data_IF_876844935003
#
_entry.id   IF_876844935003
#
_cell.length_a   1.000
_cell.length_b   1.000
_cell.length_c   1.000
_cell.angle_alpha   90.00
_cell.angle_beta   90.00
_cell.angle_gamma   90.00
#
_symmetry.space_group_name_H-M   'P 1'
#
loop_
_entity.id
_entity.type
_entity.pdbx_description
1 polymer ?
#
# COMPACT_ATOMS: atom_id res chain seq x y z
N UNK A 1 -16.47 9.80 35.69
CA UNK A 1 -16.10 8.18 35.62
C UNK A 1 -16.49 7.73 34.10
N UNK A 2 -15.54 7.99 32.70
CA UNK A 2 -15.85 7.52 31.65
C UNK A 2 -15.35 5.76 31.43
N UNK A 3 -15.94 5.27 31.69
CA UNK A 3 -15.94 3.65 31.18
C UNK A 3 -15.78 4.15 29.83
N UNK A 4 -14.39 4.45 29.17
CA UNK A 4 -14.23 4.00 28.28
C UNK A 4 -14.40 3.25 27.06
N UNK A 5 -15.02 2.95 26.40
CA UNK A 5 -15.44 1.79 25.42
C UNK A 5 -13.99 1.98 24.46
N UNK A 6 -13.11 0.88 25.06
CA UNK A 6 -12.00 1.06 24.11
C UNK A 6 -12.09 0.49 22.55
N UNK A 7 -13.01 0.31 22.16
CA UNK A 7 -13.20 -0.16 20.98
C UNK A 7 -14.46 0.51 20.33
N UNK A 8 -13.93 0.57 19.22
CA UNK A 8 -14.50 1.63 17.77
C UNK A 8 -15.90 0.63 16.94
N UNK A 9 -16.85 0.62 16.67
CA UNK A 9 -17.45 -0.41 16.17
C UNK A 9 -18.64 0.54 15.29
N UNK A 10 -18.40 0.70 13.92
CA UNK A 10 -19.81 1.55 13.30
C UNK A 10 -20.10 0.61 11.44
N UNK A 11 -21.93 0.72 12.09
CA UNK A 11 -22.36 0.33 10.58
C UNK A 11 -21.74 1.71 9.81
N UNK A 12 -21.19 1.45 8.41
CA UNK A 12 -20.53 2.30 7.56
C UNK A 12 -21.59 1.99 6.97
N UNK A 13 -21.87 0.58 6.11
CA UNK A 13 -23.59 0.58 5.43
C UNK A 13 -24.31 -0.23 6.57
N UNK A 14 -25.65 -0.67 5.71
CA UNK A 14 -26.23 -1.71 6.37
C UNK A 14 -25.61 -3.00 6.43
N UNK A 15 -24.86 -3.20 5.12
CA UNK A 15 -23.61 -4.82 5.21
C UNK A 15 -22.32 -4.66 4.99
N UNK A 16 -21.59 -3.50 5.79
CA UNK A 16 -20.20 -3.14 5.44
C UNK A 16 -20.53 -2.42 7.28
N UNK A 17 -19.71 -3.60 8.04
CA UNK A 17 -19.41 -2.76 9.35
C UNK A 17 -17.85 -2.76 9.47
N UNK A 18 -17.02 -1.63 10.14
CA UNK A 18 -15.67 -1.59 10.51
C UNK A 18 -16.29 -1.88 12.15
N UNK A 19 -14.76 -2.36 12.42
CA UNK A 19 -14.59 -2.78 14.11
C UNK A 19 -12.66 -2.50 14.20
N UNK A 20 -12.93 -1.94 15.51
CA UNK A 20 -11.18 -0.92 15.47
C UNK A 20 -10.96 -1.58 16.97
N UNK A 21 -9.78 -1.37 17.12
CA UNK A 21 -9.31 -1.45 18.46
C UNK A 21 -8.00 -0.67 18.61
N UNK A 22 -7.93 0.47 19.42
CA UNK A 22 -6.32 0.92 19.85
C UNK A 22 -5.62 -0.16 20.02
N UNK A 23 -3.97 0.50 19.75
CA UNK A 23 -2.61 -0.41 19.22
C UNK A 23 -2.56 -0.64 20.68
N UNK A 24 -2.56 -0.09 21.84
CA UNK A 24 -2.24 0.19 23.29
C UNK A 24 -3.26 -0.38 24.08
N UNK A 25 -4.08 -1.18 23.33
CA UNK A 25 -5.54 -2.01 24.09
C UNK A 25 -5.01 -3.01 24.82
N UNK A 26 -5.22 -3.26 25.87
CA UNK A 26 -4.65 -4.39 26.79
C UNK A 26 -4.79 -5.87 25.84
N UNK A 27 -4.17 -6.67 26.05
CA UNK A 27 -4.37 -8.25 25.66
C UNK A 27 -6.20 -8.71 26.04
N UNK A 28 -6.13 -8.48 27.48
CA UNK A 28 -7.23 -8.87 28.20
C UNK A 28 -8.14 -8.19 27.89
N UNK A 29 -8.72 -6.85 27.63
CA UNK A 29 -9.56 -6.00 27.38
C UNK A 29 -9.54 -6.18 25.73
N UNK A 30 -8.90 -6.44 24.96
CA UNK A 30 -9.05 -7.07 23.56
C UNK A 30 -9.84 -8.30 23.85
N UNK A 31 -9.05 -9.19 24.49
CA UNK A 31 -10.02 -10.60 23.54
C UNK A 31 -12.07 -10.36 24.29
N UNK A 32 -11.72 -9.73 25.86
CA UNK A 32 -13.27 -9.09 26.83
C UNK A 32 -14.30 -8.60 24.91
N UNK A 33 -13.41 -7.39 24.75
CA UNK A 33 -14.49 -6.81 23.27
C UNK A 33 -14.64 -7.54 22.60
N UNK A 34 -13.80 -8.58 21.96
CA UNK A 34 -13.78 -9.45 20.53
C UNK A 34 -14.81 -10.06 21.29
N UNK A 35 -14.99 -10.98 22.42
CA UNK A 35 -15.78 -12.11 22.80
C UNK A 35 -17.33 -11.04 22.51
N UNK A 36 -17.66 -10.06 23.03
CA UNK A 36 -18.70 -9.36 22.94
C UNK A 36 -19.27 -9.20 21.24
N UNK A 37 -18.52 -8.47 20.73
CA UNK A 37 -18.31 -8.00 19.55
C UNK A 37 -19.01 -9.39 18.92
N UNK A 38 -18.12 -9.98 19.10
CA UNK A 38 -18.40 -11.90 17.95
C UNK A 38 -20.10 -12.20 18.62
N UNK A 39 -20.57 -12.03 19.82
CA UNK A 39 -21.90 -12.32 20.46
C UNK A 39 -22.60 -11.43 19.97
N UNK A 40 -22.40 -10.24 19.75
CA UNK A 40 -23.13 -9.72 19.33
C UNK A 40 -23.58 -9.81 17.46
N UNK A 41 -22.71 -9.96 16.81
CA UNK A 41 -22.77 -10.07 15.73
C UNK A 41 -23.36 -11.64 15.45
N UNK A 42 -22.97 -12.18 16.54
CA UNK A 42 -23.95 -14.16 16.00
C UNK A 42 -25.22 -13.16 16.61
N UNK A 43 -25.62 -12.73 17.51
CA UNK A 43 -27.09 -12.33 17.91
C UNK A 43 -28.08 -11.27 16.48
N UNK A 44 -26.91 -10.74 16.18
CA UNK A 44 -27.97 -9.90 14.84
C UNK A 44 -27.71 -10.67 13.43
N UNK A 45 -26.98 -10.95 13.54
CA UNK A 45 -26.49 -11.76 11.73
C UNK A 45 -26.46 -13.31 11.91
N UNK A 46 -26.74 -13.96 12.75
CA UNK A 46 -26.57 -15.41 12.88
C UNK A 46 -25.22 -16.26 12.08
N UNK A 47 -25.24 -16.28 11.25
CA UNK A 47 -24.11 -17.17 10.12
C UNK A 47 -23.76 -16.59 9.27
N UNK A 48 -24.57 -15.00 9.06
CA UNK A 48 -24.50 -14.25 7.40
C UNK A 48 -23.43 -13.20 7.62
N UNK A 49 -22.31 -13.55 8.90
CA UNK A 49 -21.37 -12.30 8.66
C UNK A 49 -20.04 -12.99 8.29
N UNK A 50 -19.12 -12.15 7.53
CA UNK A 50 -17.78 -12.47 7.06
C UNK A 50 -16.72 -11.99 7.94
N UNK A 51 -15.95 -12.03 8.50
CA UNK A 51 -14.59 -10.88 9.39
C UNK A 51 -13.28 -11.08 7.98
N UNK A 52 -12.87 -10.23 7.94
CA UNK A 52 -12.04 -9.43 7.23
C UNK A 52 -11.55 -9.12 8.21
N UNK A 53 -9.98 -9.50 8.75
CA UNK A 53 -8.84 -9.68 9.75
C UNK A 53 -8.04 -8.80 9.01
N UNK A 54 -7.70 -7.58 9.23
CA UNK A 54 -6.77 -6.66 8.55
C UNK A 54 -5.14 -6.38 9.37
N UNK A 55 -5.38 -7.28 10.39
CA UNK A 55 -4.38 -7.27 11.56
C UNK A 55 -3.71 -8.20 11.53
N UNK A 56 -2.26 -9.20 11.99
CA UNK A 56 -1.80 -10.40 12.40
C UNK A 56 -2.88 -11.25 12.47
N UNK A 57 -2.34 -12.29 12.21
CA UNK A 57 -2.93 -13.24 12.54
C UNK A 57 -3.44 -14.06 13.81
N UNK A 58 -4.29 -14.32 14.07
CA UNK A 58 -4.78 -14.25 15.77
C UNK A 58 -5.42 -15.66 15.74
N UNK A 59 -5.02 -16.63 16.62
CA UNK A 59 -5.60 -18.03 17.34
C UNK A 59 -6.87 -17.76 17.53
N UNK A 60 -7.09 -16.89 18.84
CA UNK A 60 -8.15 -16.58 19.72
C UNK A 60 -9.90 -15.71 18.63
N UNK A 61 -9.23 -15.03 17.33
CA UNK A 61 -9.97 -14.64 16.79
C UNK A 61 -10.72 -15.79 15.58
N UNK A 62 -9.77 -16.65 14.89
CA UNK A 62 -9.82 -18.13 14.40
C UNK A 62 -10.72 -18.72 14.98
N UNK A 63 -10.73 -18.66 16.62
CA UNK A 63 -11.49 -20.01 17.36
C UNK A 63 -12.91 -19.21 17.70
N UNK A 64 -13.20 -17.68 17.53
CA UNK A 64 -14.47 -17.30 17.73
C UNK A 64 -15.52 -17.44 16.90
N UNK A 65 -14.79 -17.06 15.33
CA UNK A 65 -15.62 -17.14 14.28
C UNK A 65 -14.59 -18.10 13.21
N UNK A 66 -15.94 -18.85 12.92
CA UNK A 66 -14.90 -19.99 11.65
C UNK A 66 -14.99 -18.97 10.12
N UNK A 67 -15.76 -18.42 10.34
CA UNK A 67 -15.81 -17.21 9.01
C UNK A 67 -14.86 -15.82 8.96
N UNK A 68 -13.73 -16.83 9.01
CA UNK A 68 -12.70 -15.49 8.55
C UNK A 68 -12.04 -15.49 7.89
N UNK A 69 -11.36 -14.40 7.36
CA UNK A 69 -10.58 -14.18 6.19
C UNK A 69 -9.25 -13.50 6.92
N UNK A 70 -8.02 -13.81 6.82
CA UNK A 70 -6.59 -13.20 7.80
C UNK A 70 -5.90 -13.02 6.15
N UNK A 71 -6.42 -11.70 6.46
CA UNK A 71 -5.49 -10.89 4.65
C UNK A 71 -4.59 -9.35 5.21
N UNK A 72 -4.66 -9.55 6.51
CA UNK A 72 -4.00 -8.46 7.36
C UNK A 72 -2.30 -7.82 6.73
N UNK A 73 -2.28 -6.90 6.84
CA UNK A 73 -0.64 -6.30 6.93
C UNK A 73 -0.01 -5.18 7.87
N UNK A 74 0.94 -5.49 7.61
CA UNK A 74 1.82 -4.61 9.03
C UNK A 74 1.29 -3.05 9.22
N UNK A 75 0.88 -2.26 10.06
CA UNK A 75 0.51 -1.43 10.97
C UNK A 75 1.43 -0.13 10.21
N UNK A 76 0.29 1.02 9.75
CA UNK A 76 0.86 2.30 9.13
C UNK A 76 1.76 1.79 7.39
N UNK A 77 1.28 0.90 6.91
CA UNK A 77 1.94 0.29 5.81
C UNK A 77 1.00 0.60 4.52
N UNK A 78 1.62 0.83 3.60
CA UNK A 78 0.66 0.59 2.10
C UNK A 78 0.69 -1.09 1.97
N UNK A 79 -0.82 -1.50 1.73
CA UNK A 79 -0.66 -3.05 1.39
C UNK A 79 -0.19 -3.23 -0.14
N UNK A 80 0.36 -4.36 -0.42
CA UNK A 80 0.35 -5.00 -2.24
C UNK A 80 -1.01 -4.99 -2.78
N UNK A 81 -1.15 -4.32 -3.77
CA UNK A 81 -2.35 -4.14 -5.06
C UNK A 81 -2.91 -5.34 -5.08
N UNK A 82 -2.21 -6.54 -5.06
CA UNK A 82 -3.39 -7.89 -5.41
C UNK A 82 -3.49 -8.20 -4.16
N UNK A 83 -3.58 -7.90 -2.72
CA UNK A 83 -3.73 -8.01 -1.33
C UNK A 83 -5.29 -7.29 -1.36
N UNK A 84 -5.36 -6.06 -1.82
CA UNK A 84 -6.56 -4.98 -1.89
C UNK A 84 -7.16 -5.25 -2.64
N UNK A 85 -7.12 -5.93 -3.92
CA UNK A 85 -8.22 -6.65 -5.15
C UNK A 85 -8.45 -7.97 -4.56
N UNK A 86 -8.09 -8.92 -3.89
CA UNK A 86 -8.37 -9.85 -3.31
C UNK A 86 -9.02 -9.77 -1.83
N UNK A 87 -8.89 -8.50 -1.16
CA UNK A 87 -10.07 -8.44 -0.43
C UNK A 87 -11.34 -7.60 -1.18
N UNK A 88 -11.39 -6.87 -2.11
CA UNK A 88 -12.41 -6.39 -2.78
C UNK A 88 -13.03 -7.43 -3.40
N UNK A 89 -12.40 -8.20 -4.15
CA UNK A 89 -13.02 -9.59 -4.80
C UNK A 89 -14.41 -10.60 -3.75
N UNK A 90 -13.57 -10.47 -2.55
CA UNK A 90 -14.47 -11.55 -1.57
C UNK A 90 -15.38 -10.84 -1.03
N UNK A 91 -15.13 -9.48 -0.77
CA UNK A 91 -16.26 -8.33 -0.37
C UNK A 91 -17.33 -8.73 -1.26
N UNK A 92 -17.26 -8.27 -2.54
CA UNK A 92 -18.09 -8.69 -3.15
C UNK A 92 -18.88 -9.66 -3.27
N UNK A 93 -18.15 -11.02 -3.79
CA UNK A 93 -18.53 -11.63 -3.50
C UNK A 93 -19.28 -12.19 -2.82
N UNK A 94 -18.97 -11.99 -1.43
CA UNK A 94 -19.47 -12.32 -0.15
C UNK A 94 -20.87 -11.79 -0.54
N UNK A 95 -20.93 -10.11 -0.22
CA UNK A 95 -22.59 -9.75 -0.49
C UNK A 95 -23.14 -9.59 -1.56
N UNK A 96 -22.57 -10.38 -2.76
CA UNK A 96 -23.43 -10.71 -4.05
C UNK A 96 -24.27 -11.73 -3.61
N UNK A 97 -23.81 -12.69 -3.07
CA UNK A 97 -24.15 -14.08 -2.75
C UNK A 97 -25.79 -14.36 -1.74
N UNK A 98 -26.12 -13.66 -1.17
CA UNK A 98 -27.20 -13.31 0.00
C UNK A 98 -27.69 -11.59 0.72
N UNK A 99 -28.44 -11.24 0.45
CA UNK A 99 -29.05 -10.22 0.18
C UNK A 99 -28.74 -9.85 1.99
N UNK A 100 -28.53 -10.62 3.31
CA UNK A 100 -28.68 -10.89 4.30
C UNK A 100 -27.12 -10.94 4.60
N UNK A 101 -26.22 -11.17 3.72
CA UNK A 101 -24.66 -11.13 3.84
C UNK A 101 -24.51 -9.86 4.56
N UNK A 102 -23.48 -9.99 5.43
CA UNK A 102 -22.30 -8.85 5.92
C UNK A 102 -20.93 -8.59 6.34
N UNK A 103 -20.69 -7.51 5.55
CA UNK A 103 -18.79 -8.01 6.14
C UNK A 103 -18.45 -7.31 6.74
N UNK A 104 -17.54 -7.88 7.73
CA UNK A 104 -16.88 -7.17 9.26
C UNK A 104 -15.69 -6.77 8.86
N UNK A 105 -15.21 -5.12 9.38
CA UNK A 105 -13.48 -5.29 8.52
C UNK A 105 -13.05 -5.04 9.78
N UNK A 106 -12.26 -5.84 10.44
CA UNK A 106 -11.60 -5.92 11.68
C UNK A 106 -10.23 -5.41 11.58
N UNK A 107 -9.80 -4.79 12.65
CA UNK A 107 -8.31 -4.48 13.03
C UNK A 107 -7.82 -4.05 14.43
N UNK A 108 -6.95 -4.05 14.40
CA UNK A 108 -6.57 -4.19 16.24
C UNK A 108 -5.11 -2.84 15.92
N UNK A 109 -5.03 -1.94 16.09
CA UNK A 109 -4.13 -0.64 15.84
C UNK A 109 -4.57 0.63 14.85
N UNK A 110 -4.09 0.88 13.93
CA UNK A 110 -4.21 2.01 13.13
C UNK A 110 -5.12 1.61 12.50
N UNK A 111 -6.19 2.84 12.28
CA UNK A 111 -7.47 2.67 11.42
C UNK A 111 -7.12 2.96 9.92
N UNK A 112 -6.16 3.52 9.60
CA UNK A 112 -5.42 3.51 8.06
C UNK A 112 -5.85 2.62 7.55
N UNK A 113 -5.69 1.11 7.75
CA UNK A 113 -5.50 0.05 7.10
C UNK A 113 -7.13 -0.02 6.77
N UNK A 114 -8.32 0.34 7.49
CA UNK A 114 -9.79 0.02 7.63
C UNK A 114 -10.28 1.33 6.03
N UNK A 115 -9.05 2.51 6.17
CA UNK A 115 -9.78 3.16 4.96
C UNK A 115 -8.93 3.01 4.27
N UNK A 116 -7.85 1.92 3.94
CA UNK A 116 -7.74 1.37 2.53
C UNK A 116 -8.70 0.92 1.85
N UNK A 117 -9.40 -0.16 2.81
CA UNK A 117 -10.43 -1.31 2.29
C UNK A 117 -11.14 -0.10 1.15
N UNK A 118 -12.14 0.51 2.58
CA UNK A 118 -13.07 1.02 1.96
C UNK A 118 -12.86 1.83 1.12
N UNK A 119 -11.84 2.73 0.81
CA UNK A 119 -11.58 3.70 -0.36
C UNK A 119 -11.45 2.99 -1.49
N UNK A 120 -10.78 1.41 -1.84
CA UNK A 120 -10.30 0.85 -2.47
C UNK A 120 -11.85 0.18 -3.21
N UNK A 121 -12.61 -0.51 -2.27
CA UNK A 121 -14.04 -1.20 -2.63
C UNK A 121 -15.17 -0.01 -3.22
N UNK A 122 -15.02 1.22 -2.58
CA UNK A 122 -15.86 2.12 -3.07
C UNK A 122 -15.57 2.53 -4.64
N UNK A 123 -14.27 2.65 -5.12
CA UNK A 123 -13.83 2.57 -6.59
C UNK A 123 -14.38 1.26 -7.48
N UNK A 124 -13.81 0.09 -6.86
CA UNK A 124 -13.95 -0.99 -6.89
C UNK A 124 -15.04 -1.00 -7.80
N UNK A 125 -16.62 -1.11 -6.41
CA UNK A 125 -17.75 -0.91 -6.86
C UNK A 125 -18.25 0.03 -7.57
N UNK A 126 -17.82 1.36 -7.92
CA UNK A 126 -17.91 1.89 -8.89
C UNK A 126 -17.99 2.09 -10.32
N UNK A 127 -16.38 1.11 -10.84
CA UNK A 127 -16.12 0.27 -11.93
C UNK A 127 -17.40 -1.00 -12.47
N UNK A 128 -17.98 -2.10 -11.17
CA UNK A 128 -18.16 -2.91 -11.50
C UNK A 128 -19.83 -2.84 -11.65
N UNK A 129 -20.37 -2.33 -12.67
CA UNK A 129 -21.70 -2.30 -12.84
C UNK A 129 -23.28 -1.78 -12.25
N UNK A 130 -23.24 -1.57 -10.38
CA UNK A 130 -23.74 -1.79 -10.10
C UNK A 130 -24.85 -0.55 -9.80
N UNK A 131 -25.46 -0.42 -10.20
CA UNK A 131 -26.54 1.24 -10.03
C UNK A 131 -27.31 1.07 -8.86
N UNK A 132 -27.27 0.31 -8.47
CA UNK A 132 -28.40 0.49 -7.17
C UNK A 132 -27.61 0.81 -5.39
N UNK A 133 -26.52 1.13 -5.85
CA UNK A 133 -25.35 1.30 -4.62
C UNK A 133 -25.10 2.80 -4.56
N UNK A 134 -26.05 3.78 -4.44
CA UNK A 134 -25.37 5.07 -4.60
C UNK A 134 -25.59 5.19 -3.31
N UNK A 135 -26.78 4.82 -2.57
CA UNK A 135 -26.69 5.32 -1.21
C UNK A 135 -24.96 4.46 0.37
N UNK A 136 -24.92 3.38 -0.41
CA UNK A 136 -24.02 2.63 0.10
C UNK A 136 -22.54 3.25 -0.17
N UNK A 137 -22.54 3.47 -1.50
CA UNK A 137 -21.09 4.54 -2.23
C UNK A 137 -21.23 6.09 -1.32
N UNK A 138 -22.28 6.56 -1.07
CA UNK A 138 -22.11 8.14 -0.32
C UNK A 138 -21.95 7.93 1.25
N UNK A 139 -22.23 6.67 2.29
CA UNK A 139 -22.16 6.04 3.19
C UNK A 139 -21.02 5.80 3.49
N UNK A 140 -20.00 4.87 2.31
CA UNK A 140 -19.09 4.26 2.57
C UNK A 140 -17.93 5.87 2.29
N UNK A 141 -18.18 6.84 1.43
CA UNK A 141 -18.21 8.36 1.57
C UNK A 141 -17.80 9.07 2.71
N UNK A 142 -18.69 9.22 3.21
CA UNK A 142 -18.90 9.71 4.31
C UNK A 142 -18.00 9.20 5.51
N UNK A 143 -18.21 7.86 5.79
CA UNK A 143 -17.58 7.18 6.82
C UNK A 143 -15.93 7.60 6.42
N UNK A 144 -15.25 6.92 5.42
CA UNK A 144 -14.17 7.77 5.00
C UNK A 144 -13.51 8.72 5.03
N UNK A 145 -14.39 10.12 4.60
CA UNK A 145 -14.16 11.50 4.91
C UNK A 145 -14.27 11.90 6.49
N UNK A 146 -15.12 11.39 7.07
CA UNK A 146 -15.23 12.12 8.73
C UNK A 146 -14.14 11.08 9.42
N UNK A 147 -14.09 10.14 9.29
CA UNK A 147 -13.50 8.86 10.22
C UNK A 147 -11.73 8.37 9.97
N UNK A 148 -11.62 8.38 8.88
CA UNK A 148 -10.23 7.46 8.79
C UNK A 148 -9.68 8.45 7.78
N UNK A 149 -9.98 9.05 6.30
CA UNK A 149 -8.96 9.88 5.58
C UNK A 149 -7.80 10.81 6.50
N UNK A 150 -8.27 11.22 7.55
CA UNK A 150 -7.20 12.23 8.49
C UNK A 150 -5.97 11.43 9.06
N UNK A 151 -6.53 10.08 8.95
CA UNK A 151 -5.69 8.86 10.04
C UNK A 151 -4.51 8.60 8.80
N UNK A 152 -4.95 8.18 7.67
CA UNK A 152 -4.16 7.64 6.64
C UNK A 152 -3.09 7.55 6.31
N UNK A 153 -1.67 6.87 6.26
CA UNK A 153 -0.85 7.98 5.56
C UNK A 153 -0.50 8.15 4.27
N UNK A 154 0.11 9.17 4.04
CA UNK A 154 0.35 9.36 2.03
C UNK A 154 0.75 8.49 1.58
N UNK A 155 1.64 7.31 2.00
CA UNK A 155 1.63 6.27 1.56
C UNK A 155 0.64 5.61 1.14
N UNK A 156 -0.35 5.39 1.73
CA UNK A 156 -1.56 4.61 1.87
C UNK A 156 -2.32 4.91 0.60
N UNK A 157 -2.60 6.36 1.08
CA UNK A 157 -3.19 7.11 -0.06
C UNK A 157 -2.94 6.89 -1.37
N UNK A 158 -1.84 7.27 -1.62
CA UNK A 158 -1.02 6.85 -2.65
C UNK A 158 -1.02 5.68 -3.57
N UNK A 159 -1.47 4.89 -2.57
CA UNK A 159 -1.64 3.13 -3.32
C UNK A 159 -3.25 2.90 -3.44
N UNK A 160 -3.82 3.76 -2.42
CA UNK A 160 -5.37 3.81 -3.38
C UNK A 160 -5.86 4.38 -4.51
N UNK A 161 -5.17 5.78 -4.48
CA UNK A 161 -4.86 6.63 -5.88
C UNK A 161 -4.41 5.59 -7.39
N UNK A 162 -3.51 4.75 -6.71
CA UNK A 162 -2.74 4.14 -8.20
C UNK A 162 -3.81 2.81 -8.27
N UNK A 163 -4.52 2.27 -7.50
CA UNK A 163 -5.41 1.51 -7.58
C UNK A 163 -6.95 1.66 -8.76
N UNK A 164 -7.09 3.07 -7.89
CA UNK A 164 -8.46 3.84 -8.88
C UNK A 164 -8.25 4.31 -9.65
N UNK A 165 -7.15 4.69 -10.03
CA UNK A 165 -6.40 4.94 -11.29
C UNK A 165 -6.86 3.85 -12.47
N UNK A 166 -5.45 2.43 -11.96
CA UNK A 166 -5.56 1.35 -12.95
C UNK A 166 -7.23 0.81 -13.02
N UNK A 167 -8.27 1.02 -12.52
CA UNK A 167 -9.72 0.22 -12.35
C UNK A 167 -10.52 1.39 -13.29
N UNK A 168 -10.16 2.77 -12.82
CA UNK A 168 -10.88 3.44 -13.78
C UNK A 168 -10.02 3.67 -15.67
N UNK A 169 -8.96 2.93 -15.71
CA UNK A 169 -8.34 2.77 -16.83
C UNK A 169 -7.71 4.17 -16.97
N UNK A 170 -7.24 5.02 -16.43
CA UNK A 170 -6.94 6.25 -16.64
C UNK A 170 -5.33 5.94 -16.12
N UNK A 171 -4.92 5.06 -15.24
CA UNK A 171 -3.20 5.10 -15.47
C UNK A 171 -3.23 3.64 -16.00
N UNK A 172 -2.02 3.60 -16.72
CA UNK A 172 -1.20 2.10 -17.19
C UNK A 172 -0.11 1.68 -16.17
N UNK A 173 -0.24 0.49 -16.13
CA UNK A 173 1.12 -0.16 -15.27
C UNK A 173 2.41 0.19 -15.83
N UNK A 174 3.34 1.05 -15.44
CA UNK A 174 4.38 0.94 -16.49
C UNK A 174 5.43 -0.34 -15.80
N UNK A 175 5.63 -1.32 -17.38
CA UNK A 175 6.80 -2.01 -17.49
C UNK A 175 8.23 -2.07 -17.59
N UNK A 176 8.16 -0.53 -17.57
CA UNK A 176 10.20 -0.41 -18.17
C UNK A 176 10.66 -1.41 -16.79
N UNK A 177 11.94 -1.17 -17.11
CA UNK A 177 12.96 -1.67 -15.98
C UNK A 177 13.21 -0.39 -15.16
N UNK A 178 13.32 -0.09 -14.11
CA UNK A 178 13.87 0.88 -13.23
C UNK A 178 15.04 0.20 -12.29
N UNK A 179 16.21 1.15 -12.58
CA UNK A 179 16.90 1.04 -11.74
C UNK A 179 17.39 2.43 -10.49
N UNK A 180 17.28 2.32 -9.94
CA UNK A 180 17.25 3.36 -8.97
C UNK A 180 19.05 3.94 -8.97
N UNK A 181 19.86 5.04 -8.85
CA UNK A 181 20.94 5.17 -9.12
C UNK A 181 21.17 6.38 -7.68
N UNK A 182 20.37 7.29 -7.00
CA UNK A 182 19.96 8.46 -6.43
C UNK A 182 19.08 8.59 -5.73
N UNK A 183 19.41 9.00 -4.15
CA UNK A 183 18.24 9.75 -3.28
C UNK A 183 18.76 10.67 -2.97
N UNK A 184 17.82 11.99 -2.76
CA UNK A 184 18.51 12.90 -2.73
C UNK A 184 17.50 13.52 -1.98
N UNK A 185 17.70 13.92 -0.50
CA UNK A 185 17.29 14.69 0.54
C UNK A 185 17.14 16.48 0.27
N UNK A 186 16.40 16.81 0.20
CA UNK A 186 16.41 18.37 0.04
C UNK A 186 15.88 19.12 1.30
N UNK A 187 16.68 19.67 2.03
CA UNK A 187 16.23 20.03 3.34
C UNK A 187 16.63 19.18 4.64
N UNK A 188 17.54 19.22 5.00
CA UNK A 188 18.74 18.85 5.82
C UNK A 188 17.32 18.88 7.26
N UNK A 189 16.92 17.73 7.56
CA UNK A 189 16.22 17.49 8.87
C UNK A 189 17.05 17.88 10.37
N UNK A 190 16.40 18.49 11.29
CA UNK A 190 17.20 18.99 12.71
C UNK A 190 17.13 17.93 13.34
N UNK A 191 17.64 17.17 13.40
CA UNK A 191 17.34 15.52 14.99
C UNK A 191 18.50 16.14 15.85
N UNK A 192 19.44 16.72 16.09
CA UNK A 192 20.72 16.90 16.44
C UNK A 192 20.61 18.32 17.26
N UNK A 193 21.18 18.37 18.26
CA UNK A 193 21.93 20.34 18.85
C UNK A 193 22.30 20.80 17.65
N UNK A 194 21.95 22.04 17.63
CA UNK A 194 22.76 22.98 16.58
C UNK A 194 22.01 22.57 14.79
N UNK A 195 21.15 21.57 14.59
CA UNK A 195 20.83 21.02 13.38
C UNK A 195 21.36 20.03 12.59
N UNK A 196 22.04 19.60 13.47
CA UNK A 196 23.04 18.06 12.78
C UNK A 196 22.24 17.25 12.43
N UNK A 197 22.52 16.43 11.50
CA UNK A 197 21.73 14.87 11.12
C UNK A 197 22.79 13.72 10.24
N UNK A 198 22.60 12.26 10.88
CA UNK A 198 22.85 11.23 10.83
C UNK A 198 22.45 10.51 10.07
N UNK A 199 21.73 10.94 8.79
CA UNK A 199 21.03 10.43 8.12
C UNK A 199 21.59 8.83 7.38
N UNK A 200 20.48 8.08 7.42
CA UNK A 200 20.93 6.33 6.28
C UNK A 200 19.41 6.23 5.57
N UNK A 201 19.81 5.32 4.79
CA UNK A 201 18.74 4.96 3.87
C UNK A 201 18.56 3.18 4.05
N UNK A 202 17.23 2.94 4.10
CA UNK A 202 17.48 1.36 4.05
C UNK A 202 16.39 1.37 2.75
N UNK A 203 16.54 0.44 1.90
CA UNK A 203 15.35 0.02 0.62
C UNK A 203 14.75 -1.47 0.63
N UNK A 204 13.37 -1.50 0.63
CA UNK A 204 12.85 -2.66 0.92
C UNK A 204 12.49 -2.95 -0.26
N UNK A 205 12.04 -4.18 -1.07
CA UNK A 205 11.03 -4.99 -2.37
C UNK A 205 10.26 -5.75 -1.24
N UNK A 206 9.09 -5.45 -1.58
CA UNK A 206 8.39 -6.93 -1.18
C UNK A 206 8.78 -7.46 0.57
N UNK A 207 8.90 -6.14 1.43
CA UNK A 207 9.42 -5.81 2.50
C UNK A 207 10.52 -6.91 2.97
N UNK A 208 11.33 -7.03 1.84
CA UNK A 208 12.71 -7.32 1.99
C UNK A 208 14.01 -6.37 2.01
N UNK A 209 14.82 -6.55 2.88
CA UNK A 209 15.93 -5.13 2.97
C UNK A 209 16.90 -5.74 1.94
N UNK A 210 16.78 -4.68 0.56
CA UNK A 210 17.45 -5.03 -0.77
C UNK A 210 18.51 -3.94 -0.76
N UNK A 211 18.86 -3.06 -0.07
CA UNK A 211 19.91 -2.14 0.00
C UNK A 211 19.83 -1.33 0.90
N UNK A 212 21.45 -0.86 2.34
CA UNK A 212 21.05 -0.23 3.29
C UNK A 212 22.45 0.40 2.89
N UNK A 213 22.38 2.24 3.12
CA UNK A 213 23.61 2.47 2.98
C UNK A 213 24.33 2.99 3.64
N UNK A 214 25.15 3.45 3.78
CA UNK A 214 26.32 4.22 4.52
C UNK A 214 25.79 5.48 5.48
N UNK A 215 26.39 5.94 6.84
CA UNK A 215 25.49 6.83 7.27
C UNK A 215 26.07 8.66 6.78
N UNK A 216 25.59 9.18 6.01
CA UNK A 216 25.90 10.84 6.30
C UNK A 216 25.85 11.69 6.95
N UNK A 217 27.20 12.00 7.52
CA UNK A 217 26.93 13.03 8.83
C UNK A 217 27.19 14.52 8.20
N UNK A 218 26.06 15.21 8.62
CA UNK A 218 26.12 16.47 8.25
C UNK A 218 25.86 17.29 9.39
N UNK A 219 27.10 18.58 9.51
CA UNK A 219 27.43 19.33 11.08
C UNK A 219 27.65 20.17 10.65
N UNK A 220 26.71 21.18 9.46
CA UNK A 220 27.04 22.77 9.34
C UNK A 220 25.35 22.92 8.68
N UNK A 221 24.57 24.34 9.07
CA UNK A 221 24.00 24.51 8.36
C UNK A 221 23.70 25.15 7.07
N UNK A 222 24.96 25.54 6.38
CA UNK A 222 25.20 25.77 5.18
C UNK A 222 24.52 24.65 4.34
N UNK A 223 24.66 23.31 4.50
CA UNK A 223 23.85 22.35 3.66
C UNK A 223 22.66 22.06 3.21
N UNK A 224 22.37 22.58 2.31
CA UNK A 224 21.24 22.50 1.84
C UNK A 224 20.22 20.88 1.13
N UNK A 225 21.18 19.88 1.04
CA UNK A 225 21.06 18.54 0.26
C UNK A 225 21.94 17.62 0.57
N UNK A 226 21.67 16.54 0.70
CA UNK A 226 22.06 15.48 1.01
C UNK A 226 21.72 14.31 -0.72
N UNK A 227 23.18 13.99 -1.56
CA UNK A 227 22.79 13.26 -2.27
C UNK A 227 23.42 11.46 -1.78
N UNK A 228 22.24 10.46 -1.96
CA UNK A 228 22.97 9.28 -1.20
C UNK A 228 22.99 8.25 -2.84
N UNK A 229 24.20 7.94 -2.72
CA UNK A 229 24.52 7.30 -3.98
C UNK A 229 24.18 5.96 -3.56
N UNK A 230 22.95 5.16 -4.83
CA UNK A 230 23.08 3.63 -4.78
C UNK A 230 23.54 2.82 -5.87
N UNK A 231 24.85 2.42 -4.98
CA UNK A 231 25.98 1.95 -5.78
C UNK A 231 25.97 0.15 -5.41
N UNK A 232 25.79 -0.89 -6.34
CA UNK A 232 25.42 -0.58 -7.42
C UNK A 232 23.95 -0.34 -7.58
N UNK A 233 23.76 0.45 -8.92
CA UNK A 233 22.39 1.04 -9.18
C UNK A 233 21.26 -0.17 -8.79
N UNK A 234 20.37 -0.22 -8.27
CA UNK A 234 19.10 -1.08 -7.63
C UNK A 234 18.45 -1.08 -8.71
N UNK A 235 17.99 -2.27 -9.12
CA UNK A 235 16.69 -2.83 -10.01
C UNK A 235 15.36 -3.13 -9.33
N UNK A 236 14.94 -2.00 -9.39
CA UNK A 236 13.56 -2.04 -8.60
C UNK A 236 11.79 -3.05 -9.45
N UNK A 237 11.40 -3.05 -8.93
CA UNK A 237 10.12 -4.06 -9.29
C UNK A 237 8.47 -4.09 -8.03
N UNK A 238 7.77 -4.03 -8.37
CA UNK A 238 6.73 -3.86 -7.54
C UNK A 238 6.66 -2.57 -6.69
N UNK A 239 6.23 -3.38 -5.59
CA UNK A 239 6.58 -2.82 -4.25
C UNK A 239 7.32 -2.38 -3.89
N UNK A 240 7.77 -1.11 -3.39
CA UNK A 240 9.00 -0.53 -3.21
C UNK A 240 8.76 0.37 -2.13
N UNK A 241 9.84 -0.15 -0.57
CA UNK A 241 9.79 0.75 0.46
C UNK A 241 10.93 1.62 0.69
N UNK A 242 10.83 2.72 0.50
CA UNK A 242 12.08 3.65 1.10
C UNK A 242 12.18 3.85 2.21
N UNK A 243 13.15 3.88 3.93
CA UNK A 243 12.91 4.67 5.11
C UNK A 243 14.02 4.79 5.04
N UNK A 244 14.30 6.41 5.81
CA UNK A 244 15.78 7.01 5.89
C UNK A 244 14.99 7.42 7.53
N UNK A 245 16.81 6.99 8.50
CA UNK A 245 16.50 7.15 9.73
C UNK A 245 17.69 7.85 9.86
N UNK A 246 17.78 8.81 11.10
CA UNK A 246 18.33 9.67 11.77
C UNK A 246 19.68 8.73 12.77
N UNK A 247 20.32 8.35 12.90
CA UNK A 247 21.29 7.68 13.87
C UNK A 247 22.24 8.51 15.05
N UNK A 248 20.88 7.99 16.20
CA UNK A 248 21.69 9.42 17.12
C UNK A 248 22.95 9.30 17.97
N UNK A 249 23.30 10.34 18.47
CA UNK A 249 24.63 10.64 18.74
C UNK A 249 25.12 9.52 19.72
N UNK A 250 26.39 8.97 19.41
CA UNK A 250 26.79 7.64 21.03
C UNK A 250 25.43 7.09 21.59
N UNK A 251 24.19 6.57 20.91
CA UNK A 251 23.12 5.72 21.30
C UNK A 251 23.16 4.77 20.46
N UNK A 252 22.45 3.51 21.02
CA UNK A 252 21.70 2.39 19.97
C UNK A 252 20.97 2.45 19.30
N UNK A 253 19.75 3.60 19.73
CA UNK A 253 19.11 4.07 18.85
C UNK A 253 18.48 4.48 17.58
N UNK A 254 17.74 4.64 16.80
CA UNK A 254 17.67 5.77 15.35
C UNK A 254 16.10 6.14 15.79
N UNK A 255 16.28 7.33 14.95
CA UNK A 255 14.93 8.14 14.43
C UNK A 255 14.33 7.63 13.31
N UNK A 256 13.14 7.72 13.23
CA UNK A 256 12.17 7.58 11.54
C UNK A 256 12.64 8.89 10.96
N UNK A 257 13.18 9.47 9.93
CA UNK A 257 13.32 10.88 9.34
C UNK A 257 11.78 10.35 8.80
N UNK A 258 12.25 9.81 7.70
CA UNK A 258 10.71 9.38 6.95
C UNK A 258 10.85 8.10 6.67
N UNK A 259 9.40 7.89 5.73
CA UNK A 259 8.88 7.00 5.15
C UNK A 259 8.42 6.75 3.81
N UNK A 260 8.66 6.53 2.81
CA UNK A 260 7.76 6.67 1.25
C UNK A 260 7.76 4.80 0.98
N UNK A 261 6.49 4.49 0.64
CA UNK A 261 6.37 3.61 -0.24
C UNK A 261 5.65 4.08 -1.58
N UNK A 262 5.81 3.22 -2.78
CA UNK A 262 5.47 3.22 -4.27
C UNK A 262 5.31 2.14 -4.82
N UNK A 263 4.64 1.93 -5.76
CA UNK A 263 4.51 0.92 -6.72
C UNK A 263 5.24 1.49 -8.42
N UNK A 264 6.28 0.52 -8.33
CA UNK A 264 7.06 0.79 -9.81
C UNK A 264 6.46 1.31 -10.81
N UNK A 265 4.75 0.22 -10.69
CA UNK A 265 4.51 0.55 -12.41
C UNK A 265 3.52 1.60 -12.25
N UNK A 266 3.28 2.64 -11.21
CA UNK A 266 2.79 3.81 -10.89
C UNK A 266 3.97 4.77 -12.09
N UNK A 267 5.16 4.66 -11.51
CA UNK A 267 5.97 5.59 -11.82
C UNK A 267 6.02 5.75 -13.54
N UNK A 268 6.32 7.26 -13.74
CA UNK A 268 6.48 7.51 -14.92
C UNK A 268 7.82 8.69 -15.19
N UNK A 269 8.36 8.22 -16.33
CA UNK A 269 9.45 9.09 -16.35
C UNK A 269 10.71 8.64 -15.88
N UNK A 270 11.71 9.20 -14.97
CA UNK A 270 12.75 8.35 -14.69
C UNK A 270 13.48 9.36 -13.23
N UNK A 271 12.64 10.49 -13.12
CA UNK A 271 12.66 11.34 -11.85
C UNK A 271 11.62 11.64 -10.69
N UNK A 272 11.26 11.32 -9.84
CA UNK A 272 10.47 11.51 -8.87
C UNK A 272 10.59 12.39 -7.57
N UNK A 273 9.82 13.42 -7.09
CA UNK A 273 9.57 13.84 -6.16
C UNK A 273 8.77 14.38 -5.58
N UNK A 274 9.20 13.76 -4.01
CA UNK A 274 8.29 13.96 -3.06
C UNK A 274 8.36 14.95 -2.20
N UNK A 275 7.31 16.00 -1.62
CA UNK A 275 7.21 16.66 -1.11
C UNK A 275 7.25 16.60 0.66
N UNK A 276 7.07 17.07 1.75
CA UNK A 276 6.93 16.75 3.40
C UNK A 276 5.41 16.28 3.43
N UNK A 277 4.48 16.49 2.41
CA UNK A 277 3.06 15.81 2.54
C UNK A 277 3.18 14.50 2.11
N UNK A 278 4.25 14.04 1.44
CA UNK A 278 3.84 12.98 0.39
C UNK A 278 4.88 11.82 1.40
N UNK A 279 5.76 11.90 2.24
CA UNK A 279 6.44 11.41 3.09
C UNK A 279 5.74 10.99 4.84
N UNK A 280 5.81 9.68 4.80
CA UNK A 280 4.79 8.78 5.90
C UNK A 280 6.24 9.61 7.11
N UNK A 281 5.47 9.58 8.11
CA UNK A 281 5.66 10.27 9.55
C UNK A 281 6.32 11.75 9.21
N UNK A 282 7.48 12.12 8.67
CA UNK A 282 7.84 13.80 8.27
C UNK A 282 6.83 14.64 7.88
N UNK A 283 5.69 13.97 7.50
CA UNK A 283 4.46 14.65 7.12
C UNK A 283 3.96 15.65 8.84
N UNK A 284 4.39 14.99 9.58
CA UNK A 284 3.91 15.51 11.34
C UNK A 284 4.99 15.96 11.96
N UNK A 285 5.95 15.79 11.26
CA UNK A 285 7.51 16.25 12.26
C UNK A 285 7.60 17.23 11.65
N UNK A 286 8.10 18.27 12.87
CA UNK A 286 8.25 19.59 12.73
C UNK A 286 10.58 19.61 12.51
N UNK A 287 11.15 18.62 12.64
CA UNK A 287 12.18 18.48 12.71
C UNK A 287 12.39 18.24 11.19
N UNK A 288 11.76 17.77 10.28
CA UNK A 288 11.58 17.96 9.03
C UNK A 288 10.91 19.08 7.91
N UNK A 289 11.87 20.14 7.80
CA UNK A 289 11.29 21.25 6.54
C UNK A 289 10.52 21.11 6.25
N UNK A 290 9.69 22.44 6.57
CA UNK A 290 8.43 22.78 5.27
C UNK A 290 8.33 22.56 3.76
N UNK A 291 9.84 23.25 3.46
CA UNK A 291 9.95 22.79 1.98
C UNK A 291 11.16 21.51 1.40
N UNK A 292 11.11 21.08 2.44
CA UNK A 292 11.91 19.15 2.17
C UNK A 292 11.26 18.73 1.55
N UNK A 293 12.36 18.21 0.48
CA UNK A 293 11.83 16.80 -0.07
C UNK A 293 12.58 15.72 -0.57
N UNK A 294 12.01 14.86 -1.53
CA UNK A 294 13.25 13.59 -1.80
C UNK A 294 13.00 13.16 -2.81
N UNK A 295 13.78 13.56 -3.78
CA UNK A 295 14.25 12.90 -5.17
C UNK A 295 14.43 12.09 -5.07
N UNK A 296 13.54 10.88 -6.28
CA UNK A 296 14.65 9.73 -6.61
C UNK A 296 14.71 9.45 -8.03
N UNK A 297 16.06 9.18 -8.14
CA UNK A 297 16.35 9.35 -9.65
C UNK A 297 16.91 7.96 -9.90
N UNK A 298 16.31 7.58 -11.45
CA UNK A 298 16.13 6.47 -12.13
C UNK A 298 16.87 6.22 -13.70
N UNK A 299 17.05 5.34 -13.96
CA UNK A 299 17.39 4.96 -15.83
C UNK A 299 16.91 3.24 -15.75
N UNK A 300 16.75 3.56 -17.36
CA UNK A 300 16.04 2.09 -17.47
C UNK A 300 17.10 1.36 -17.68
N UNK A 301 18.97 1.27 -16.97
CA UNK A 301 19.81 0.58 -17.48
C UNK A 301 20.74 0.61 -16.15
N UNK A 302 21.57 -0.25 -15.60
CA UNK A 302 22.30 -0.44 -14.25
C UNK A 302 23.89 0.57 -14.72
N UNK A 303 23.89 1.54 -15.89
CA UNK A 303 25.30 2.30 -16.26
C UNK A 303 24.83 3.38 -15.71
N UNK A 304 25.89 3.93 -15.18
CA UNK A 304 26.45 5.36 -14.47
C UNK A 304 25.34 6.24 -15.38
N UNK A 305 24.09 7.19 -14.75
CA UNK A 305 23.61 7.53 -15.99
C UNK A 305 24.65 9.81 -16.04
N UNK A 306 24.94 9.70 -17.42
CA UNK A 306 25.84 10.40 -17.57
C UNK A 306 24.84 12.12 -16.97
N UNK A 307 26.10 12.83 -16.51
CA UNK A 307 25.40 14.01 -15.96
C UNK A 307 25.22 14.10 -13.86
N UNK A 308 25.37 12.76 -13.88
CA UNK A 308 24.74 12.77 -12.13
C UNK A 308 26.18 13.06 -11.78
N UNK A 309 27.40 13.28 -12.06
CA UNK A 309 29.01 14.04 -11.71
C UNK A 309 28.49 15.02 -10.94
N UNK A 310 27.36 15.91 -11.31
CA UNK A 310 27.05 17.46 -10.35
C UNK A 310 26.04 16.66 -9.17
N UNK A 311 25.78 15.43 -8.86
CA UNK A 311 25.36 14.96 -7.86
C UNK A 311 26.08 14.63 -6.70
N UNK A 312 27.43 15.40 -7.03
CA UNK A 312 28.15 15.07 -5.48
C UNK A 312 27.44 15.90 -4.49
N UNK A 313 28.04 15.41 -3.00
CA UNK A 313 27.91 16.30 -1.46
C UNK A 313 29.25 16.89 -1.21
N UNK A 314 28.49 18.28 -0.88
CA UNK A 314 29.40 18.99 -0.23
C UNK A 314 30.83 18.29 0.30
N UNK A 315 31.79 18.86 0.80
CA UNK A 315 32.89 18.59 1.39
C UNK A 315 32.81 18.54 2.92
N UNK A 316 31.35 19.53 3.43
CA UNK A 316 30.97 18.96 4.90
C UNK A 316 30.61 17.45 5.06
N UNK A 317 30.12 16.92 3.90
CA UNK A 317 29.29 15.30 4.51
C UNK A 317 30.30 14.12 4.27
N UNK A 318 30.45 13.82 5.77
CA UNK A 318 31.35 12.55 5.71
C UNK A 318 30.13 11.26 5.43
N UNK A 319 30.73 9.89 5.44
CA UNK A 319 30.51 9.08 5.42
C UNK A 319 31.08 8.00 5.62
N UNK A 320 29.90 7.47 6.67
CA UNK A 320 30.25 6.24 7.18
C UNK A 320 29.93 4.89 6.58
N UNK A 321 30.49 3.97 6.18
CA UNK A 321 30.40 2.96 4.88
C UNK A 321 30.34 1.96 6.22
N UNK A 322 30.82 1.96 7.37
CA UNK A 322 30.79 0.71 8.28
C UNK A 322 29.28 0.10 8.61
N UNK A 323 28.41 -0.66 7.99
CA UNK A 323 27.57 -1.43 8.10
C UNK A 323 27.54 -2.24 9.02
N UNK A 324 28.35 -2.39 10.20
CA UNK A 324 28.74 -3.17 10.44
C UNK A 324 27.41 -3.38 12.07
N UNK A 325 27.84 -1.91 12.31
CA UNK A 325 26.46 -1.73 13.77
C UNK A 325 25.42 -2.38 13.33
N UNK A 326 24.90 -3.16 14.77
CA UNK A 326 23.71 -3.99 14.52
C UNK A 326 22.32 -2.87 14.70
N UNK A 327 22.62 -1.22 14.92
CA UNK A 327 21.65 -0.71 14.52
C UNK A 327 21.36 -0.72 13.35
N UNK A 328 22.37 -0.52 12.46
CA UNK A 328 21.87 -0.51 10.66
C UNK A 328 21.61 -1.80 10.18
N UNK A 329 21.96 -2.74 10.69
CA UNK A 329 21.43 -4.14 10.21
C UNK A 329 19.75 -4.36 10.86
N UNK A 330 19.57 -4.39 12.12
CA UNK A 330 18.30 -4.19 12.41
C UNK A 330 16.74 -4.30 11.64
N UNK A 331 16.21 -5.24 11.03
CA UNK A 331 15.14 -4.76 9.72
C UNK A 331 14.09 -4.32 10.36
N UNK A 332 13.28 -3.63 10.29
CA UNK A 332 11.96 -3.15 11.05
C UNK A 332 10.61 -3.78 10.77
N UNK A 333 10.94 -5.18 9.87
CA UNK A 333 10.03 -6.32 9.47
C UNK A 333 10.00 -7.33 10.34
N UNK A 334 10.48 -7.67 10.92
CA UNK A 334 10.81 -8.83 12.03
C UNK A 334 9.93 -8.60 12.90
N UNK A 335 9.73 -7.81 14.00
CA UNK A 335 8.47 -7.26 14.33
C UNK A 335 7.01 -6.48 13.89
N UNK A 336 6.06 -6.98 13.67
CA UNK A 336 4.95 -6.54 13.57
C UNK A 336 3.88 -6.07 14.63
N UNK A 337 4.43 -6.41 15.56
CA UNK A 337 3.89 -6.08 16.82
C UNK A 337 4.83 -4.61 17.39
N UNK A 338 4.03 -4.20 17.89
CA UNK A 338 3.76 -2.54 18.19
C UNK A 338 4.74 -2.34 19.57
N UNK A 339 4.65 -3.44 20.31
CA UNK A 339 6.00 -3.73 21.16
C UNK A 339 7.11 -4.11 21.02
N UNK A 340 8.35 -3.27 20.76
CA UNK A 340 9.47 -3.36 20.21
C UNK A 340 10.02 -1.83 20.23
N UNK A 341 10.26 -1.07 20.60
CA UNK A 341 11.05 0.28 21.11
C UNK A 341 11.50 0.77 22.22
N UNK A 342 12.32 -0.55 22.81
CA UNK A 342 12.33 -0.64 24.42
C UNK A 342 12.79 -1.81 24.59
N UNK A 343 14.41 -1.52 24.77
CA UNK A 343 15.14 -2.53 25.33
C UNK A 343 16.16 -3.78 25.00
N UNK A 344 16.77 -4.31 24.35
CA UNK A 344 17.79 -4.85 23.16
C UNK A 344 17.89 -6.13 24.41
N UNK A 345 17.73 -7.09 23.50
CA UNK A 345 17.91 -8.34 23.22
C UNK A 345 17.88 -9.00 21.49
N UNK A 346 19.17 -9.54 20.93
CA UNK A 346 18.91 -9.63 19.37
C UNK A 346 18.68 -11.28 19.84
N UNK A 347 17.51 -12.06 19.04
CA UNK A 347 17.65 -13.34 18.84
C UNK A 347 18.15 -13.68 17.87
N UNK A 348 19.16 -14.95 18.08
CA UNK A 348 19.90 -15.73 16.59
C UNK A 348 18.81 -16.32 15.50
N UNK A 349 19.81 -16.49 14.75
CA UNK A 349 19.00 -16.87 13.05
C UNK A 349 18.29 -18.27 13.36
N UNK A 350 17.18 -18.45 13.15
CA UNK A 350 16.00 -19.57 12.59
C UNK A 350 15.56 -19.89 11.20
N UNK A 351 16.25 -21.13 10.77
CA UNK A 351 16.29 -21.40 9.32
C UNK A 351 15.30 -21.30 9.18
N UNK A 352 14.78 -20.36 7.89
CA UNK A 352 13.66 -20.90 6.64
C UNK A 352 13.45 -22.02 5.39
N UNK A 353 13.52 -23.09 6.11
CA UNK A 353 12.70 -23.84 4.64
C UNK A 353 11.07 -23.41 4.67
N UNK A 354 11.08 -23.42 3.48
CA UNK A 354 9.96 -23.49 2.47
C UNK A 354 9.88 -22.99 0.84
N UNK A 355 10.24 -23.91 -0.08
CA UNK A 355 10.34 -23.23 -1.68
C UNK A 355 8.91 -22.82 -2.06
N UNK A 356 9.55 -21.56 -2.92
CA UNK A 356 8.59 -21.14 -3.69
C UNK A 356 8.09 -21.89 -5.39
N UNK A 357 6.85 -22.83 -4.92
CA UNK A 357 6.71 -23.17 -5.90
C UNK A 357 5.71 -22.05 -6.34
N UNK A 358 6.12 -21.52 -7.94
CA UNK A 358 5.23 -20.49 -8.61
C UNK A 358 4.05 -21.31 -9.62
N UNK A 359 2.95 -20.56 -9.73
CA UNK A 359 1.70 -20.61 -10.03
C UNK A 359 1.24 -19.49 -10.56
N UNK A 360 1.48 -18.74 -11.34
CA UNK A 360 0.64 -17.50 -12.18
C UNK A 360 1.27 -17.95 -13.66
N UNK A 361 -0.22 -18.08 -14.76
CA UNK A 361 0.59 -17.98 -16.13
C UNK A 361 0.97 -16.47 -16.20
N UNK A 362 2.17 -16.43 -17.11
CA UNK A 362 2.19 -15.19 -17.99
C UNK A 362 1.12 -14.86 -19.23
N UNK A 363 0.14 -13.70 -18.44
CA UNK A 363 -0.42 -13.00 -19.82
C UNK A 363 -1.16 -12.04 -19.20
N UNK A 364 -0.95 -10.76 -19.68
CA UNK A 364 -1.72 -9.47 -19.04
C UNK A 364 -2.66 -8.86 -20.37
N UNK A 365 -3.73 -9.77 -20.14
CA UNK A 365 -4.73 -9.30 -21.33
C UNK A 365 -6.31 -9.86 -21.04
N UNK A 366 -6.86 -9.66 -19.75
CA UNK A 366 -8.05 -10.11 -19.64
C UNK A 366 -9.10 -8.92 -19.06
N UNK A 367 -8.87 -7.67 -18.83
CA UNK A 367 -9.38 -6.97 -19.04
C UNK A 367 -10.45 -6.46 -20.08
N UNK A 368 -10.52 -6.98 -20.98
CA UNK A 368 -11.28 -6.41 -21.86
C UNK A 368 -11.38 -7.44 -23.57
N UNK A 369 -12.76 -8.08 -23.45
CA UNK A 369 -13.24 -9.07 -24.21
C UNK A 369 -14.68 -9.69 -23.57
N UNK A 370 -15.50 -8.66 -23.69
CA UNK A 370 -16.70 -9.11 -23.74
C UNK A 370 -17.96 -8.99 -24.98
N UNK A 371 -17.80 -9.88 -25.82
CA UNK A 371 -19.03 -9.87 -26.94
C UNK A 371 -20.38 -9.70 -26.82
N UNK A 372 -21.14 -9.12 -26.92
CA UNK A 372 -22.44 -8.85 -26.84
C UNK A 372 -22.97 -10.12 -27.39
N UNK A 373 -24.25 -10.60 -26.35
CA UNK A 373 -24.65 -11.99 -26.98
C UNK A 373 -25.64 -11.34 -27.18
N UNK A 374 -25.85 -11.54 -28.85
CA UNK A 374 -27.01 -11.52 -29.81
C UNK A 374 -27.97 -12.53 -29.04
N UNK A 375 -29.14 -12.26 -28.99
CA UNK A 375 -30.50 -13.43 -28.59
C UNK A 375 -30.88 -14.20 -29.89
N UNK A 376 -30.86 -15.35 -30.11
CA UNK A 376 -31.35 -16.60 -30.95
C UNK A 376 -33.34 -16.53 -30.81
N UNK A 377 -33.51 -15.91 -31.44
CA UNK A 377 -35.09 -16.27 -31.70
C UNK A 377 -34.61 -16.72 -33.10
N UNK A 378 -35.71 -18.52 -32.92
CA UNK A 378 -35.76 -19.38 -33.79
C UNK A 378 -36.42 -18.37 -35.29
N UNK A 379 -36.03 -18.80 -36.79
CA UNK A 379 -36.90 -18.81 -37.76
C UNK A 379 -37.64 -19.98 -38.28
N UNK A 380 -38.81 -20.00 -38.71
CA UNK A 380 -39.48 -20.57 -39.29
C UNK A 380 -38.94 -21.06 -41.14
N UNK A 381 -38.99 -23.05 -41.07
CA UNK A 381 -38.73 -22.93 -42.41
C UNK A 381 -39.76 -22.60 -43.88
N UNK A 382 -38.95 -21.99 -44.21
CA UNK A 382 -39.53 -21.70 -46.41
C UNK A 382 -38.52 -22.19 -47.23
N UNK A 383 -38.86 -22.66 -47.99
CA UNK A 383 -38.01 -23.24 -48.94
C UNK A 383 -37.42 -22.50 -50.26
N UNK A 384 -36.50 -23.04 -50.96
CA UNK A 384 -35.78 -21.91 -51.63
C UNK A 384 -36.19 -21.89 -53.16
N UNK A 385 -35.88 -20.64 -53.54
CA UNK A 385 -36.03 -20.40 -55.06
C UNK A 385 -34.94 -19.16 -55.53
N UNK A 386 -34.44 -19.64 -56.47
CA UNK A 386 -33.76 -19.36 -57.57
C UNK A 386 -32.20 -18.06 -57.52
N UNK A 387 -31.19 -18.86 -57.87
CA UNK A 387 -30.46 -17.66 -58.79
C UNK A 387 -30.39 -16.62 -59.38
N UNK A 388 -29.75 -15.23 -59.40
CA UNK A 388 -29.02 -14.84 -60.84
C UNK A 388 -28.40 -13.49 -60.36
N UNK A 389 -27.40 -13.42 -60.66
CA UNK A 389 -26.51 -12.14 -61.29
C UNK A 389 -26.16 -10.80 -60.61
N UNK A 390 -25.17 -10.38 -60.13
CA UNK A 390 -24.25 -9.32 -60.85
C UNK A 390 -23.95 -8.22 -59.74
N UNK A 391 -22.96 -7.82 -60.04
CA UNK A 391 -22.62 -6.35 -60.28
C UNK A 391 -21.02 -5.76 -58.63
N UNK A 392 -19.88 -5.98 -59.42
CA UNK A 392 -19.07 -5.41 -58.79
C UNK A 392 -19.04 -3.99 -59.24
N UNK A 393 -18.59 -3.10 -58.12
CA UNK A 393 -17.87 -1.62 -57.50
C UNK A 393 -18.10 -1.22 -56.87
N UNK A 394 -17.11 -0.36 -56.19
CA UNK A 394 -15.63 0.18 -54.79
C UNK A 394 -17.00 0.76 -54.26
N UNK A 395 -16.82 1.05 -52.74
CA UNK A 395 -17.21 1.93 -51.79
C UNK A 395 -15.65 2.05 -50.81
N UNK A 396 -15.18 3.28 -51.20
CA UNK A 396 -14.11 3.56 -50.06
C UNK A 396 -14.28 3.77 -48.50
N UNK A 397 -13.59 3.14 -47.66
CA UNK A 397 -13.21 3.24 -46.45
C UNK A 397 -12.30 4.40 -46.26
N UNK A 398 -13.02 5.29 -45.18
CA UNK A 398 -12.00 6.01 -44.53
C UNK A 398 -12.21 5.66 -42.93
N UNK A 399 -10.93 5.11 -42.50
CA UNK A 399 -11.65 4.66 -41.22
C UNK A 399 -11.72 5.65 -40.10
N UNK A 400 -12.55 5.18 -39.06
CA UNK A 400 -12.82 5.91 -37.86
C UNK A 400 -11.79 5.70 -36.59
N UNK A 401 -11.16 6.03 -36.20
CA UNK A 401 -9.65 5.74 -35.20
C UNK A 401 -10.59 5.96 -33.91
N UNK A 402 -10.57 4.72 -33.30
CA UNK A 402 -10.49 4.73 -31.41
C UNK A 402 -9.36 3.89 -31.33
#
# INVERSE_FOLDING_TARGET
MEEGYELDLTYITERIIAVSFPADCSEETYLHNLQDVTRMLKSKHGNNYLVLNLSEKRYDLTKLNPKIMDVGWPDLHAPPLDKVCTICKAMESWLNSDPQRVVVIHCKGGRGRIGVVISSYMHFTSVSTSADQALDRFAMKKFFDDKVSALMQPSQKRYVQFLSGLLSGSVKMNTASLFLHHVILHGIPSFDAGGACRPFLKLYQATQPVYTSGIYSVESENQNRICIAIEPAQLLKGDVMLKCYHKKYRSATRDVIFRLQFHTGAIQGYGLVFGKEDLDSANKDDRFPDNGKVELVFSGTPEKIQGCELLQNDHGVVVDHNTSDPLIRWDSYENMSSDGEGEGDAPGPSPSLWPSAGLFPRDPCLFCTREPRTGHSSPVEASPGQSREGGSRPSTCWPRSF
#
